data_IF_325046827585
#
_entry.id   IF_325046827585
#
_cell.length_a   1.000
_cell.length_b   1.000
_cell.length_c   1.000
_cell.angle_alpha   90.00
_cell.angle_beta   90.00
_cell.angle_gamma   90.00
#
_symmetry.space_group_name_H-M   'P 1'
#
loop_
_entity.id
_entity.type
_entity.pdbx_description
1 polymer ?
#
# COMPACT_ATOMS: atom_id res chain seq x y z
N UNK A 1 2.19 29.80 -0.83
CA UNK A 1 2.62 28.60 -1.74
C UNK A 1 2.46 27.54 -0.47
N UNK A 2 2.37 26.61 -0.77
CA UNK A 2 2.37 25.28 0.23
C UNK A 2 3.50 24.55 -0.25
N UNK A 3 3.92 23.68 0.92
CA UNK A 3 5.26 23.44 1.02
C UNK A 3 5.27 21.72 0.61
N UNK A 4 4.32 21.29 1.14
CA UNK A 4 4.11 19.86 1.64
C UNK A 4 2.41 19.34 1.13
N UNK A 5 2.26 18.33 0.37
CA UNK A 5 0.72 17.83 0.14
C UNK A 5 0.15 16.65 0.92
N UNK A 6 -0.49 16.54 1.45
CA UNK A 6 -0.48 14.71 2.34
C UNK A 6 -2.41 14.65 1.68
N UNK A 7 -2.53 13.74 1.12
CA UNK A 7 -4.22 13.44 1.48
C UNK A 7 -4.15 12.03 1.94
N UNK A 8 -5.76 12.27 2.75
CA UNK A 8 -6.07 11.48 3.61
C UNK A 8 -7.68 11.44 3.52
N UNK A 9 -7.96 10.20 3.23
CA UNK A 9 -9.14 9.94 3.01
C UNK A 9 -9.87 9.43 4.77
N UNK A 10 -11.32 9.80 4.94
CA UNK A 10 -11.23 10.07 6.17
C UNK A 10 -12.99 9.11 6.20
N UNK A 11 -13.17 8.72 6.97
CA UNK A 11 -14.03 7.56 7.23
C UNK A 11 -14.50 6.99 8.25
N UNK A 12 -15.75 7.70 9.59
CA UNK A 12 -15.75 6.53 10.60
C UNK A 12 -14.53 7.21 11.86
N UNK A 13 -13.98 8.16 11.55
CA UNK A 13 -12.91 8.83 12.08
C UNK A 13 -12.98 9.81 13.48
N UNK A 14 -13.00 9.10 14.87
CA UNK A 14 -12.27 10.70 15.16
C UNK A 14 -11.88 11.70 14.84
N UNK A 15 -12.10 12.80 15.51
CA UNK A 15 -11.46 14.22 15.13
C UNK A 15 -9.93 14.13 15.75
N UNK A 16 -9.57 13.44 16.20
CA UNK A 16 -8.07 13.33 17.06
C UNK A 16 -7.47 13.05 16.35
N UNK A 17 -7.45 12.35 15.02
CA UNK A 17 -6.54 12.51 14.00
C UNK A 17 -5.67 13.95 13.38
N UNK A 18 -6.54 14.72 13.34
CA UNK A 18 -6.37 16.15 12.99
C UNK A 18 -4.90 15.96 13.88
N UNK A 19 -4.93 16.62 15.29
CA UNK A 19 -4.11 16.99 16.10
C UNK A 19 -2.70 15.92 15.54
N UNK A 20 -3.00 14.39 15.95
CA UNK A 20 -1.89 13.73 14.95
C UNK A 20 -1.14 14.01 13.54
N UNK A 21 -1.61 14.93 12.81
CA UNK A 21 -1.37 14.73 11.74
C UNK A 21 -0.41 16.23 11.52
N UNK A 22 -0.82 16.88 12.26
CA UNK A 22 0.16 18.70 12.76
C UNK A 22 1.14 18.40 13.55
N UNK A 23 1.33 17.37 14.56
CA UNK A 23 2.15 17.33 15.37
C UNK A 23 3.82 16.85 14.75
N UNK A 24 3.97 16.24 13.42
CA UNK A 24 5.03 15.93 12.75
C UNK A 24 5.19 17.25 11.71
N UNK A 25 4.09 17.55 11.26
CA UNK A 25 4.25 18.39 10.06
C UNK A 25 5.02 19.76 9.66
N UNK A 26 5.77 20.23 9.01
CA UNK A 26 5.94 21.37 8.94
C UNK A 26 4.77 22.83 8.88
N UNK A 27 5.14 23.96 8.93
CA UNK A 27 4.46 24.43 8.45
C UNK A 27 3.70 25.12 7.01
N UNK A 28 3.19 25.60 6.70
CA UNK A 28 2.33 25.60 5.40
C UNK A 28 2.33 24.14 4.38
N UNK A 29 2.29 22.87 5.33
CA UNK A 29 1.79 22.26 5.20
C UNK A 29 0.17 22.20 4.83
N UNK A 30 -0.57 21.66 3.47
CA UNK A 30 -1.53 21.21 2.97
C UNK A 30 -1.83 19.67 3.32
N UNK A 31 -3.27 19.81 4.34
CA UNK A 31 -3.87 18.39 3.94
C UNK A 31 -5.20 18.50 3.47
N UNK A 32 -4.95 17.68 2.37
CA UNK A 32 -6.68 17.03 1.54
C UNK A 32 -7.37 16.11 2.21
N UNK A 33 -8.00 16.99 2.87
CA UNK A 33 -8.92 15.89 3.61
C UNK A 33 -10.61 15.02 2.93
N UNK A 34 -10.64 13.92 2.67
CA UNK A 34 -11.63 13.61 2.00
C UNK A 34 -12.11 13.00 2.85
N UNK A 35 -13.82 13.75 3.45
CA UNK A 35 -14.74 13.28 3.89
C UNK A 35 -15.95 11.97 3.38
N UNK A 36 -15.66 10.79 3.60
CA UNK A 36 -15.78 9.72 2.78
C UNK A 36 -17.08 9.01 2.90
N UNK A 37 -18.12 8.63 2.64
CA UNK A 37 -18.82 6.74 3.04
C UNK A 37 -18.81 6.01 1.95
N UNK A 38 -19.39 5.13 2.25
CA UNK A 38 -19.14 3.51 1.19
C UNK A 38 -20.46 3.69 1.33
N UNK A 39 -21.17 2.70 0.46
CA UNK A 39 -22.69 2.65 0.12
C UNK A 39 -23.38 1.83 1.37
N UNK A 40 -22.43 1.14 1.90
CA UNK A 40 -22.91 0.65 3.39
C UNK A 40 -22.70 1.50 4.72
N UNK A 41 -22.74 2.30 4.47
CA UNK A 41 -22.31 3.74 5.30
C UNK A 41 -24.07 3.68 6.57
N UNK A 42 -23.89 3.41 7.99
CA UNK A 42 -24.48 4.18 8.91
C UNK A 42 -24.56 5.57 8.85
N UNK A 43 -26.13 5.98 9.21
CA UNK A 43 -26.64 7.10 9.89
C UNK A 43 -25.06 7.62 10.74
N UNK A 44 -25.06 6.86 11.79
CA UNK A 44 -24.05 6.71 12.96
C UNK A 44 -22.72 7.33 12.28
N UNK A 45 -22.36 6.17 11.36
CA UNK A 45 -20.88 6.43 10.70
C UNK A 45 -20.74 7.82 10.35
N UNK A 46 -21.61 8.27 9.09
CA UNK A 46 -22.07 9.61 8.70
C UNK A 46 -21.62 10.87 9.54
N UNK A 47 -22.11 11.14 10.35
CA UNK A 47 -22.44 11.99 11.65
C UNK A 47 -20.73 12.20 12.23
N UNK A 48 -20.19 10.53 12.51
CA UNK A 48 -19.20 10.39 13.29
C UNK A 48 -17.75 10.73 11.77
N UNK A 49 -18.09 10.72 10.75
CA UNK A 49 -17.29 11.52 9.94
C UNK A 49 -17.62 12.65 9.46
N UNK A 50 -18.54 13.44 9.56
CA UNK A 50 -18.96 14.96 9.68
C UNK A 50 -18.10 15.78 9.99
N UNK A 51 -18.26 14.76 11.60
CA UNK A 51 -17.41 15.61 13.17
C UNK A 51 -16.25 16.60 12.54
N UNK A 52 -15.13 16.02 11.93
CA UNK A 52 -14.05 16.26 11.49
C UNK A 52 -14.10 17.28 10.92
N UNK A 53 -15.48 18.09 9.99
CA UNK A 53 -15.11 19.00 9.26
C UNK A 53 -15.29 20.01 10.47
N UNK A 54 -16.45 19.83 11.16
CA UNK A 54 -17.33 20.67 12.69
C UNK A 54 -15.84 20.58 13.27
N UNK A 55 -15.11 19.68 14.04
CA UNK A 55 -14.07 20.37 14.30
C UNK A 55 -12.84 21.29 13.99
N UNK A 56 -12.69 20.91 13.05
CA UNK A 56 -11.38 21.68 11.85
C UNK A 56 -12.27 23.27 12.16
N UNK A 57 -13.34 23.57 11.77
CA UNK A 57 -14.06 24.88 11.71
C UNK A 57 -13.97 25.21 13.35
N UNK A 58 -13.96 24.59 14.26
CA UNK A 58 -14.55 25.13 15.49
C UNK A 58 -12.78 25.40 16.01
N UNK A 59 -11.66 24.76 15.71
CA UNK A 59 -10.14 24.95 15.91
C UNK A 59 -9.79 26.13 14.95
N UNK A 60 -10.27 26.49 13.91
CA UNK A 60 -9.73 27.24 12.67
C UNK A 60 -10.57 28.60 12.25
N UNK A 61 -9.83 29.15 10.96
CA UNK A 61 -10.59 29.91 10.76
C UNK A 61 -10.66 29.48 8.67
N UNK A 62 -12.17 29.54 8.48
CA UNK A 62 -12.46 29.13 7.27
C UNK A 62 -11.77 30.62 6.03
N UNK A 63 -11.38 30.42 5.30
CA UNK A 63 -10.47 31.29 4.26
C UNK A 63 -11.57 31.36 3.06
N UNK A 64 -11.80 29.88 2.61
CA UNK A 64 -12.52 30.11 1.25
C UNK A 64 -13.38 28.91 1.27
N UNK A 65 -14.73 29.13 1.14
CA UNK A 65 -15.61 28.01 0.38
C UNK A 65 -15.98 27.88 -0.62
N UNK A 66 -16.21 26.47 -1.20
CA UNK A 66 -16.60 26.34 -2.87
C UNK A 66 -18.10 27.42 -3.07
N UNK A 67 -17.96 27.63 -4.40
CA UNK A 67 -19.79 28.43 -4.51
C UNK A 67 -20.74 27.13 -4.46
N UNK A 68 -20.28 26.23 -4.46
CA UNK A 68 -20.87 24.89 -5.03
C UNK A 68 -21.44 23.92 -3.98
N UNK A 69 -22.23 24.22 -3.12
CA UNK A 69 -22.62 23.08 -1.81
C UNK A 69 -22.10 23.24 -0.62
N UNK A 70 -21.04 24.25 -0.55
CA UNK A 70 -19.74 24.07 0.55
C UNK A 70 -18.99 22.41 0.71
N UNK A 71 -18.89 21.81 -0.10
CA UNK A 71 -18.64 20.76 -0.70
C UNK A 71 -17.36 20.76 -0.19
N UNK A 72 -16.47 21.89 -0.41
CA UNK A 72 -14.86 21.95 -0.56
C UNK A 72 -14.47 23.38 0.00
N UNK A 73 -13.62 23.07 1.07
CA UNK A 73 -13.32 24.34 2.13
C UNK A 73 -12.00 24.53 2.51
N UNK A 74 -11.03 25.70 2.42
CA UNK A 74 -9.98 25.63 3.01
C UNK A 74 -10.23 25.96 4.53
N UNK A 75 -9.42 25.46 5.26
CA UNK A 75 -9.43 26.01 7.09
C UNK A 75 -7.78 26.07 7.46
N UNK A 76 -7.98 26.76 7.59
CA UNK A 76 -6.95 27.30 8.23
C UNK A 76 -6.77 27.15 9.60
N UNK A 77 -5.44 26.31 10.50
CA UNK A 77 -5.33 25.94 11.92
C UNK A 77 -3.98 26.04 11.93
N UNK A 78 -4.22 26.46 13.81
CA UNK A 78 -2.97 26.80 14.33
C UNK A 78 -2.51 25.59 15.46
N UNK A 79 -1.28 25.17 15.38
CA UNK A 79 -0.85 24.08 16.77
C UNK A 79 -0.68 24.96 17.23
N UNK A 80 -1.76 24.25 18.81
CA UNK A 80 -1.18 24.44 20.38
C UNK A 80 -0.44 24.60 20.90
N UNK A 81 0.74 23.71 20.52
CA UNK A 81 2.01 24.30 20.72
C UNK A 81 3.11 25.25 20.30
N UNK A 82 2.72 24.76 18.77
CA UNK A 82 3.46 25.87 17.63
C UNK A 82 2.83 26.97 17.33
N UNK A 83 2.55 28.06 18.12
CA UNK A 83 1.62 29.19 17.52
C UNK A 83 1.61 29.97 16.39
N UNK A 84 3.12 29.88 15.98
CA UNK A 84 3.21 30.88 14.50
C UNK A 84 3.74 29.66 13.42
N UNK A 85 3.18 28.46 13.65
CA UNK A 85 2.94 27.52 12.52
C UNK A 85 1.60 27.59 12.09
N UNK A 86 1.03 27.41 10.61
CA UNK A 86 0.18 27.35 10.34
C UNK A 86 -0.30 26.21 9.42
N UNK A 87 -1.64 25.16 10.01
CA UNK A 87 -1.81 24.01 9.29
C UNK A 87 -2.98 24.79 7.74
N UNK A 88 -3.15 24.29 6.75
CA UNK A 88 -3.95 24.54 6.14
C UNK A 88 -4.64 23.11 5.61
N UNK A 89 -6.21 23.06 5.91
CA UNK A 89 -6.69 21.70 5.58
C UNK A 89 -7.91 22.04 3.90
N UNK A 90 -7.95 21.63 3.13
CA UNK A 90 -8.44 21.50 2.03
C UNK A 90 -9.66 20.48 2.41
N UNK A 91 -11.01 20.57 3.06
CA UNK A 91 -12.03 19.46 3.17
C UNK A 91 -13.20 19.52 2.14
N UNK A 92 -12.49 18.20 1.88
CA UNK A 92 -14.15 17.88 0.83
C UNK A 92 -14.73 17.12 1.45
N UNK A 93 -16.25 17.17 1.82
CA UNK A 93 -16.96 16.80 2.08
C UNK A 93 -17.57 16.07 1.20
N UNK A 94 -17.91 14.75 1.16
CA UNK A 94 -18.88 14.05 -0.24
C UNK A 94 -19.81 12.87 0.53
N UNK A 95 -20.00 13.10 2.15
CA UNK A 95 -20.99 12.22 2.92
C UNK A 95 -22.06 12.32 2.12
N UNK A 96 -22.29 13.08 1.40
CA UNK A 96 -24.25 13.21 0.99
C UNK A 96 -24.24 13.29 -0.32
N UNK A 97 -22.95 12.60 -1.03
CA UNK A 97 -23.15 12.29 -2.22
C UNK A 97 -23.67 10.98 -2.53
N UNK A 98 -24.13 9.94 -1.60
CA UNK A 98 -24.73 9.24 -1.94
C UNK A 98 -26.29 8.86 -1.26
N UNK A 99 -26.79 10.76 -1.51
CA UNK A 99 -28.41 10.46 -1.12
C UNK A 99 -28.83 10.38 -2.70
N UNK A 100 -29.96 9.25 -3.38
CA UNK A 100 -30.27 9.12 -4.66
C UNK A 100 -31.07 10.25 -4.85
N UNK A 101 -31.07 10.89 -5.99
CA UNK A 101 -31.59 12.16 -6.49
C UNK A 101 -33.45 11.44 -6.98
N UNK A 102 -33.35 10.45 -6.81
CA UNK A 102 -34.86 10.08 -6.73
C UNK A 102 -35.69 10.05 -5.29
N UNK A 103 -34.66 10.12 -4.13
CA UNK A 103 -35.42 9.75 -3.13
C UNK A 103 -35.79 11.64 -2.15
N UNK A 104 -35.13 12.36 -2.96
CA UNK A 104 -35.02 13.88 -2.86
C UNK A 104 -34.67 14.58 -3.47
N UNK A 105 -35.88 14.87 -4.43
CA UNK A 105 -35.94 16.11 -5.65
C UNK A 105 -35.12 17.29 -5.09
N UNK A 106 -35.32 17.73 -3.69
CA UNK A 106 -35.07 19.12 -2.93
C UNK A 106 -33.12 19.18 -2.74
N UNK A 107 -32.81 17.36 -2.30
CA UNK A 107 -31.74 17.77 -2.34
C UNK A 107 -30.82 17.77 -3.04
N UNK A 108 -30.30 19.11 -3.48
CA UNK A 108 -29.17 19.81 -4.33
C UNK A 108 -28.09 19.27 -4.17
N UNK A 109 -27.46 17.90 -4.03
CA UNK A 109 -26.32 16.63 -3.94
C UNK A 109 -26.44 16.18 -5.15
N UNK A 110 -26.34 16.23 -6.51
CA UNK A 110 -26.22 16.00 -7.61
C UNK A 110 -25.09 15.23 -6.96
N UNK A 111 -24.70 13.83 -7.64
CA UNK A 111 -23.16 13.63 -7.27
C UNK A 111 -22.64 13.75 -8.95
N UNK A 112 -20.71 14.44 -8.33
CA UNK A 112 -20.35 14.31 -9.78
C UNK A 112 -20.38 13.28 -10.99
N UNK A 113 -20.50 13.71 -12.19
CA UNK A 113 -20.64 12.62 -13.13
C UNK A 113 -19.28 11.57 -12.84
N UNK A 114 -19.58 9.96 -12.68
CA UNK A 114 -18.64 9.54 -12.29
C UNK A 114 -18.02 9.03 -10.94
N UNK A 115 -18.91 9.82 -10.22
CA UNK A 115 -18.81 8.80 -8.15
C UNK A 115 -19.16 7.53 -8.51
N UNK A 116 -18.19 7.30 -7.86
CA UNK A 116 -18.41 5.36 -7.05
C UNK A 116 -17.78 5.76 -5.46
N UNK A 117 -18.31 4.73 -5.08
CA UNK A 117 -18.24 4.37 -3.63
C UNK A 117 -16.84 3.95 -3.42
N UNK A 118 -16.18 4.14 -2.03
CA UNK A 118 -15.01 3.32 -1.45
C UNK A 118 -14.40 4.49 -1.63
N UNK A 119 -13.32 3.77 -0.96
CA UNK A 119 -11.53 4.28 -0.52
C UNK A 119 -10.77 4.88 -1.83
N UNK A 120 -11.00 4.27 -2.79
CA UNK A 120 -10.29 4.90 -4.64
C UNK A 120 -11.06 5.82 -4.76
N UNK A 121 -11.83 5.85 -4.46
CA UNK A 121 -12.64 7.65 -5.41
C UNK A 121 -12.15 8.41 -4.27
N UNK A 122 -12.12 8.37 -2.96
CA UNK A 122 -11.59 9.18 -2.12
C UNK A 122 -10.10 9.75 -2.10
N UNK A 123 -9.35 8.86 -2.27
CA UNK A 123 -7.77 9.13 -2.51
C UNK A 123 -7.99 9.52 -3.63
N UNK A 124 -8.61 9.21 -5.13
CA UNK A 124 -8.41 9.94 -6.62
C UNK A 124 -8.74 11.45 -6.34
N UNK A 125 -10.30 11.73 -5.78
CA UNK A 125 -10.22 12.91 -5.90
C UNK A 125 -9.37 13.95 -4.97
N UNK A 126 -8.96 13.31 -3.86
CA UNK A 126 -7.82 14.23 -2.60
C UNK A 126 -6.47 14.34 -3.88
N UNK A 127 -5.99 12.94 -4.72
CA UNK A 127 -4.69 13.43 -5.33
C UNK A 127 -4.72 13.93 -6.73
N UNK A 128 -6.04 13.62 -7.33
CA UNK A 128 -6.14 14.58 -8.19
C UNK A 128 -6.27 16.31 -7.93
N UNK A 129 -6.66 16.71 -6.95
CA UNK A 129 -7.10 17.80 -6.60
C UNK A 129 -5.68 18.50 -6.13
N UNK A 130 -4.65 17.77 -5.42
CA UNK A 130 -3.32 17.67 -5.37
C UNK A 130 -3.03 18.25 -6.46
N UNK A 131 -3.08 17.26 -7.49
CA UNK A 131 -1.78 17.16 -9.12
C UNK A 131 -2.64 18.64 -9.53
N UNK A 132 -3.42 18.98 -9.28
CA UNK A 132 -4.33 20.27 -10.06
C UNK A 132 -3.18 21.23 -9.12
N UNK A 133 -3.43 21.68 -7.98
CA UNK A 133 -2.72 22.26 -7.06
C UNK A 133 -0.97 22.15 -7.85
N UNK A 134 -0.57 21.39 -7.84
CA UNK A 134 0.97 21.37 -8.05
C UNK A 134 1.09 21.85 -9.34
N UNK A 135 0.12 21.04 -10.66
CA UNK A 135 0.42 22.32 -11.91
C UNK A 135 -0.41 23.70 -11.57
N UNK A 136 -0.78 24.15 -10.99
CA UNK A 136 -1.24 25.37 -11.14
C UNK A 136 -0.28 26.46 -10.12
N UNK A 137 1.34 25.57 -9.60
CA UNK A 137 2.05 25.84 -8.64
C UNK A 137 1.78 26.52 -7.38
N UNK A 138 0.53 26.08 -6.61
CA UNK A 138 0.05 26.30 -5.26
C UNK A 138 0.94 25.45 -4.34
N UNK A 139 1.84 24.07 -4.70
CA UNK A 139 2.33 23.27 -4.12
C UNK A 139 3.87 23.23 -4.78
N UNK A 140 4.74 23.57 -3.74
CA UNK A 140 6.00 23.42 -4.45
C UNK A 140 6.77 21.82 -4.77
N UNK A 141 6.69 21.13 -3.51
CA UNK A 141 6.75 19.53 -3.46
C UNK A 141 6.30 18.95 -4.57
N UNK A 142 7.01 18.53 -5.78
CA UNK A 142 6.40 17.76 -6.36
C UNK A 142 5.90 16.06 -6.21
N UNK A 143 6.11 15.54 -5.11
CA UNK A 143 5.46 14.27 -4.42
C UNK A 143 4.28 15.18 -3.15
N UNK A 144 3.40 13.56 -3.77
CA UNK A 144 2.35 13.85 -3.14
C UNK A 144 1.97 12.31 -2.14
N UNK A 145 1.84 13.11 -1.08
CA UNK A 145 1.75 12.23 -0.11
C UNK A 145 0.67 11.29 0.59
N UNK A 146 0.13 10.06 0.58
CA UNK A 146 -0.89 9.30 0.31
C UNK A 146 -1.05 9.35 2.42
N UNK A 147 -1.48 9.14 3.23
CA UNK A 147 -1.69 8.57 4.29
C UNK A 147 -3.35 8.06 4.77
N UNK A 148 -3.29 7.41 5.86
CA UNK A 148 -4.90 7.28 6.25
C UNK A 148 -4.83 8.17 7.89
N UNK A 149 -6.21 7.92 8.27
CA UNK A 149 -6.66 8.88 9.23
C UNK A 149 -6.50 8.23 10.76
N UNK A 150 -6.37 6.88 10.64
CA UNK A 150 -5.49 6.30 11.57
C UNK A 150 -4.09 5.92 11.73
N UNK A 151 -3.52 6.25 10.75
CA UNK A 151 -1.82 5.97 11.26
C UNK A 151 -1.36 6.94 12.14
N UNK A 152 0.14 7.19 12.78
CA UNK A 152 0.95 7.91 13.31
C UNK A 152 1.96 8.12 12.60
N UNK A 153 2.21 9.03 12.14
CA UNK A 153 3.45 9.88 11.36
C UNK A 153 4.23 10.16 12.07
N UNK A 154 5.70 9.58 12.03
CA UNK A 154 6.99 9.49 13.08
C UNK A 154 7.63 11.43 12.47
N UNK A 155 8.23 11.72 13.36
CA UNK A 155 9.28 12.56 13.17
C UNK A 155 10.09 12.66 11.98
N UNK A 156 10.47 13.55 10.92
CA UNK A 156 10.83 13.36 10.34
C UNK A 156 10.20 12.88 8.79
N UNK A 157 8.95 12.18 9.00
CA UNK A 157 8.26 12.16 8.31
C UNK A 157 8.30 12.94 6.41
N UNK A 158 7.79 13.73 7.03
CA UNK A 158 7.87 15.25 5.69
C UNK A 158 9.63 15.39 5.06
N UNK A 159 10.48 14.94 6.07
CA UNK A 159 11.89 15.36 5.25
C UNK A 159 12.76 13.85 4.89
N UNK A 160 11.80 12.51 4.99
CA UNK A 160 12.49 11.82 4.57
C UNK A 160 12.58 11.59 2.62
N UNK A 161 11.49 12.58 2.64
CA UNK A 161 11.51 12.71 0.83
C UNK A 161 12.22 13.96 -0.03
N UNK A 162 13.41 13.50 0.29
CA UNK A 162 14.84 14.66 -0.21
C UNK A 162 15.56 14.20 -1.36
N UNK A 163 14.86 13.89 -2.27
CA UNK A 163 15.81 13.10 -3.28
C UNK A 163 16.45 14.03 -4.64
N UNK A 164 17.62 14.28 -4.99
CA UNK A 164 18.01 15.32 -6.45
C UNK A 164 17.63 13.70 -7.56
N UNK A 165 17.28 12.46 -7.98
CA UNK A 165 17.36 11.18 -9.03
C UNK A 165 15.40 11.73 -9.03
N UNK A 166 15.12 11.54 -10.80
CA UNK A 166 14.09 11.28 -10.96
C UNK A 166 13.56 9.97 -10.15
N UNK A 167 12.99 9.79 -9.11
CA UNK A 167 12.03 8.95 -8.80
C UNK A 167 10.50 8.85 -8.94
N UNK A 168 10.13 7.89 -8.95
CA UNK A 168 8.39 8.23 -9.11
C UNK A 168 7.80 8.05 -7.49
N UNK A 169 8.31 7.13 -6.47
CA UNK A 169 7.59 7.59 -5.56
C UNK A 169 8.54 7.08 -4.18
N UNK A 170 8.32 7.24 -3.11
CA UNK A 170 8.84 6.60 -1.91
C UNK A 170 7.29 5.39 -1.60
N UNK A 171 8.37 4.77 -0.93
CA UNK A 171 7.25 3.39 -0.04
C UNK A 171 8.18 3.40 1.69
N UNK A 172 7.60 4.50 2.45
CA UNK A 172 8.02 4.34 3.62
C UNK A 172 7.83 3.02 4.97
N UNK A 173 8.44 2.65 5.31
CA UNK A 173 8.61 1.48 6.16
C UNK A 173 7.46 1.69 7.76
N UNK A 174 6.44 0.55 7.65
CA UNK A 174 5.45 0.35 8.60
C UNK A 174 5.33 -0.43 9.53
N UNK A 175 4.60 -0.29 10.89
CA UNK A 175 4.49 -1.49 11.70
C UNK A 175 3.08 -1.08 12.64
N UNK A 176 2.67 -2.15 12.68
CA UNK A 176 1.12 -2.14 13.48
C UNK A 176 1.21 -2.28 14.62
N UNK A 177 0.61 -1.28 15.43
CA UNK A 177 0.27 -0.77 17.05
C UNK A 177 -1.00 -0.28 17.57
N UNK A 178 -1.37 -0.71 18.77
CA UNK A 178 -2.71 -0.29 19.28
C UNK A 178 -2.71 1.25 19.48
N UNK A 179 -3.73 2.10 18.68
CA UNK A 179 -3.57 3.70 19.14
C UNK A 179 -4.03 4.03 20.49
N UNK A 180 -4.03 3.00 21.44
CA UNK A 180 -4.81 3.54 22.90
C UNK A 180 -3.39 2.61 23.83
N UNK A 181 -1.99 2.68 24.26
CA UNK A 181 -1.46 2.23 24.98
C UNK A 181 -1.17 1.29 26.56
N UNK A 182 -0.98 0.03 25.99
CA UNK A 182 -0.10 -0.70 26.88
C UNK A 182 0.58 -1.27 26.58
N UNK A 183 0.71 -2.24 25.70
CA UNK A 183 1.55 -3.07 24.68
C UNK A 183 2.40 -2.38 23.92
N UNK A 184 3.13 -2.60 23.97
CA UNK A 184 4.47 -1.75 23.00
C UNK A 184 4.43 -3.07 21.62
N UNK A 185 4.30 -4.45 21.35
CA UNK A 185 4.27 -4.71 20.33
C UNK A 185 2.73 -4.85 20.33
N UNK A 186 1.86 -4.71 19.39
CA UNK A 186 0.58 -4.92 18.81
C UNK A 186 0.01 -6.40 19.15
N UNK A 187 -1.77 -6.55 18.89
CA UNK A 187 -1.80 -7.74 19.21
C UNK A 187 -1.54 -9.09 18.54
N UNK A 188 -1.67 -10.34 18.56
CA UNK A 188 -0.68 -11.70 18.45
C UNK A 188 -1.78 -11.62 16.65
N UNK A 189 -2.33 -11.15 16.56
CA UNK A 189 -3.44 -10.87 14.92
C UNK A 189 -2.56 -10.19 14.35
N UNK A 190 -2.02 -8.75 15.02
CA UNK A 190 -1.75 -7.68 13.92
C UNK A 190 0.02 -8.06 13.19
N UNK A 191 0.13 -8.90 14.37
CA UNK A 191 1.60 -9.55 14.16
C UNK A 191 1.74 -10.57 13.27
N UNK A 192 0.92 -11.41 13.19
CA UNK A 192 0.60 -13.03 12.01
C UNK A 192 0.30 -11.73 11.10
N UNK A 193 -0.85 -10.74 10.80
CA UNK A 193 -0.88 -9.99 9.83
C UNK A 193 0.38 -9.32 9.32
N UNK A 194 0.94 -8.62 9.94
CA UNK A 194 2.14 -7.88 9.29
C UNK A 194 3.29 -9.36 9.00
N UNK A 195 3.54 -10.40 9.80
CA UNK A 195 4.54 -11.20 8.66
C UNK A 195 3.87 -11.69 7.87
N UNK A 196 2.66 -11.40 7.07
CA UNK A 196 2.31 -12.23 5.76
C UNK A 196 2.66 -11.00 4.68
N UNK A 197 2.58 -9.52 4.96
CA UNK A 197 2.87 -8.97 4.48
C UNK A 197 4.45 -8.83 3.84
N UNK A 198 4.89 -8.50 5.15
CA UNK A 198 6.81 -8.58 4.94
C UNK A 198 7.31 -10.42 4.92
N UNK A 199 6.55 -11.05 4.93
CA UNK A 199 7.30 -12.22 4.20
C UNK A 199 6.90 -12.46 2.74
N UNK A 200 5.93 -11.65 1.96
CA UNK A 200 5.35 -11.95 0.82
C UNK A 200 6.82 -10.96 -0.20
N UNK A 201 6.61 -9.89 0.73
CA UNK A 201 8.06 -8.85 -0.15
C UNK A 201 9.53 -9.66 0.36
N UNK A 202 9.60 -10.16 1.16
CA UNK A 202 11.09 -10.76 1.40
C UNK A 202 11.16 -11.57 0.42
N UNK A 203 10.26 -12.47 -0.07
CA UNK A 203 10.17 -13.78 -1.07
C UNK A 203 10.72 -13.22 -2.39
N UNK A 204 9.56 -11.75 -2.65
CA UNK A 204 9.78 -10.99 -3.79
C UNK A 204 11.05 -10.57 -4.03
N UNK A 205 11.56 -10.13 -3.18
CA UNK A 205 13.11 -9.53 -2.92
C UNK A 205 14.24 -10.68 -3.46
N UNK A 206 14.28 -11.56 -2.18
CA UNK A 206 15.28 -12.80 -2.92
C UNK A 206 14.99 -13.29 -4.14
N UNK A 207 13.42 -13.45 -4.36
CA UNK A 207 13.60 -14.08 -5.95
C UNK A 207 13.75 -13.14 -7.23
N UNK A 208 14.89 -11.74 -6.92
CA UNK A 208 15.47 -10.73 -7.56
C UNK A 208 13.81 -9.99 -8.42
N UNK A 209 12.71 -10.19 -7.75
CA UNK A 209 11.50 -9.56 -8.57
C UNK A 209 11.67 -7.94 -8.53
N UNK A 210 11.63 -6.93 -9.28
CA UNK A 210 11.48 -5.98 -9.85
C UNK A 210 10.41 -4.99 -8.83
N UNK A 211 9.35 -5.89 -8.63
CA UNK A 211 7.80 -5.81 -7.71
C UNK A 211 7.86 -5.36 -6.51
N UNK A 212 8.98 -5.83 -5.74
CA UNK A 212 9.51 -6.02 -4.60
C UNK A 212 9.36 -5.10 -3.18
N UNK A 213 8.35 -4.41 -3.42
CA UNK A 213 7.63 -3.57 -2.47
C UNK A 213 6.14 -3.63 -2.21
N UNK A 214 6.17 -2.95 -1.01
CA UNK A 214 4.97 -2.64 -0.16
C UNK A 214 3.60 -1.80 -0.76
N UNK A 215 2.48 -2.67 -0.61
CA UNK A 215 1.46 -1.75 -1.56
C UNK A 215 0.31 -1.58 -0.11
N UNK A 216 0.36 -0.22 0.89
CA UNK A 216 -0.06 -0.31 2.09
C UNK A 216 -0.13 1.52 1.64
N UNK A 217 -1.56 1.22 1.25
CA UNK A 217 -2.46 3.24 0.95
C UNK A 217 -1.64 4.07 1.69
N UNK A 218 -1.14 3.24 2.57
CA UNK A 218 -0.75 5.12 4.13
C UNK A 218 0.44 5.39 3.87
N UNK A 219 1.03 4.49 2.98
CA UNK A 219 2.71 4.48 3.40
C UNK A 219 3.64 4.83 2.21
N UNK A 220 3.16 5.71 1.23
CA UNK A 220 4.01 6.47 0.00
C UNK A 220 3.20 7.49 -0.18
N UNK A 221 4.59 8.28 -1.11
CA UNK A 221 4.29 9.76 -1.65
C UNK A 221 4.60 9.30 -3.49
N UNK A 222 4.21 10.10 -4.23
CA UNK A 222 4.25 9.80 -5.96
C UNK A 222 4.45 11.14 -6.44
N UNK A 223 5.75 11.05 -7.25
CA UNK A 223 5.65 12.21 -8.07
C UNK A 223 4.52 13.18 -8.70
N UNK A 224 4.05 13.75 -8.90
CA UNK A 224 2.77 14.31 -9.50
C UNK A 224 2.69 13.79 -10.90
N UNK A 225 4.08 13.54 -11.37
CA UNK A 225 3.93 13.65 -13.29
C UNK A 225 4.11 12.25 -13.68
N UNK A 226 4.23 11.13 -12.63
CA UNK A 226 4.26 9.39 -12.59
C UNK A 226 2.63 9.28 -11.96
N UNK A 227 2.16 10.31 -11.25
CA UNK A 227 0.87 9.89 -10.76
C UNK A 227 0.14 10.40 -12.00
N UNK A 228 0.21 11.33 -12.53
CA UNK A 228 -0.92 12.20 -13.77
C UNK A 228 -0.65 10.85 -15.08
N UNK A 229 0.77 10.46 -15.37
CA UNK A 229 0.83 9.48 -16.31
C UNK A 229 0.32 8.15 -16.05
N UNK A 230 -0.30 7.64 -15.12
CA UNK A 230 -0.94 6.61 -15.08
C UNK A 230 -2.35 6.76 -14.30
N UNK A 231 -2.84 7.72 -15.20
CA UNK A 231 -4.13 8.57 -14.91
C UNK A 231 -4.40 8.37 -13.41
N UNK A 232 -3.98 8.57 -12.39
CA UNK A 232 -4.31 8.50 -10.30
C UNK A 232 -4.72 7.21 -10.54
N UNK A 233 -5.37 7.32 -9.20
CA UNK A 233 -5.77 5.94 -8.57
C UNK A 233 -7.28 6.06 -9.27
N UNK A 234 -6.90 4.40 -9.64
CA UNK A 234 -8.40 3.52 -9.93
C UNK A 234 -9.53 3.97 -8.95
N UNK A 235 -11.01 3.80 -9.33
CA UNK A 235 -11.85 4.19 -8.29
C UNK A 235 -12.66 2.32 -8.03
N UNK A 236 -11.98 2.09 -7.16
CA UNK A 236 -11.92 0.95 -6.28
C UNK A 236 -12.37 1.15 -4.67
N UNK A 237 -13.35 -0.28 -4.38
CA UNK A 237 -13.48 -0.17 -2.27
C UNK A 237 -12.24 -0.67 -1.83
N UNK A 238 -10.98 -1.45 -2.31
CA UNK A 238 -10.15 -1.67 -2.00
C UNK A 238 -8.86 -2.19 -2.84
N UNK A 239 -7.73 -1.78 -2.29
CA UNK A 239 -6.81 -2.26 -3.64
C UNK A 239 -6.01 -1.19 -4.43
N UNK A 240 -6.88 -0.21 -4.83
CA UNK A 240 -6.46 1.11 -5.64
C UNK A 240 -4.94 1.06 -5.02
N UNK A 241 -4.33 1.38 -4.10
CA UNK A 241 -2.85 1.06 -4.38
C UNK A 241 -2.14 0.50 -4.77
N UNK A 242 -2.39 -1.01 -4.59
CA UNK A 242 -1.58 -2.18 -5.13
C UNK A 242 -1.56 -1.47 -7.30
N UNK A 243 -2.79 -1.18 -7.39
CA UNK A 243 -3.46 -1.22 -8.92
C UNK A 243 -2.29 0.48 -9.31
N UNK A 244 -2.52 1.15 -8.43
CA UNK A 244 -1.71 2.60 -8.57
C UNK A 244 0.13 2.59 -8.81
N UNK A 245 0.63 1.80 -7.55
CA UNK A 245 2.00 1.70 -7.38
C UNK A 245 2.30 0.61 -8.79
N UNK A 246 1.58 -0.80 -8.64
CA UNK A 246 2.21 -1.01 -9.90
C UNK A 246 1.95 -0.80 -11.29
N UNK A 247 1.34 0.51 -11.89
CA UNK A 247 1.11 1.28 -12.84
C UNK A 247 2.30 2.13 -12.65
N UNK A 248 2.94 2.73 -11.22
CA UNK A 248 3.40 3.84 -11.11
C UNK A 248 5.10 3.56 -11.75
N UNK A 249 5.49 2.05 -10.97
CA UNK A 249 6.29 1.51 -11.22
C UNK A 249 7.09 1.04 -12.46
N UNK A 250 6.01 1.41 -13.31
CA UNK A 250 6.77 1.18 -14.70
C UNK A 250 6.89 1.97 -15.55
N UNK A 251 6.76 3.64 -15.23
CA UNK A 251 6.68 5.00 -15.25
C UNK A 251 8.29 4.99 -14.41
N UNK A 252 8.64 4.84 -13.66
CA UNK A 252 9.83 5.69 -12.36
C UNK A 252 10.18 4.16 -11.90
N UNK A 253 11.29 4.55 -10.73
CA UNK A 253 11.69 3.89 -9.79
C UNK A 253 11.19 4.04 -8.71
N UNK A 254 10.49 3.09 -7.68
CA UNK A 254 10.43 3.35 -6.56
C UNK A 254 11.34 3.36 -5.22
N UNK A 255 11.21 4.32 -4.14
CA UNK A 255 12.56 4.14 -3.23
C UNK A 255 11.67 3.64 -2.48
N UNK A 256 12.14 2.42 -1.66
CA UNK A 256 11.87 1.73 0.13
C UNK A 256 13.17 2.51 0.84
N UNK A 257 11.94 3.28 1.58
CA UNK A 257 12.73 3.97 2.57
C UNK A 257 13.45 2.40 4.06
N UNK A 258 14.52 2.86 4.57
CA UNK A 258 14.86 2.10 5.81
C UNK A 258 14.36 3.35 6.58
N UNK A 259 13.94 4.42 7.17
CA UNK A 259 13.61 5.16 7.80
C UNK A 259 12.73 7.04 7.50
N UNK A 260 12.01 7.10 7.98
CA UNK A 260 11.28 6.95 9.29
C UNK A 260 9.78 6.13 9.27
N UNK A 261 9.92 4.87 10.32
CA UNK A 261 8.68 3.97 10.12
C UNK A 261 7.58 5.02 10.66
N UNK A 262 6.11 4.61 9.95
CA UNK A 262 5.04 4.54 10.04
C UNK A 262 4.35 3.71 11.25
N UNK A 263 3.60 4.54 11.71
CA UNK A 263 2.84 2.97 12.79
C UNK A 263 1.24 3.19 12.76
N UNK A 264 0.47 2.05 12.19
CA UNK A 264 -0.53 1.64 11.55
C UNK A 264 -1.16 1.21 12.61
N UNK A 265 -2.24 1.60 12.59
CA UNK A 265 -3.58 1.29 13.25
C UNK A 265 -3.67 -0.29 13.32
N UNK A 266 -3.50 -1.07 13.85
CA UNK A 266 -4.08 -2.38 14.23
C UNK A 266 -5.79 -3.09 14.48
N UNK A 267 -6.40 -1.52 14.67
CA UNK A 267 -8.06 -1.90 14.83
C UNK A 267 -8.47 -2.95 13.77
N UNK A 268 -9.31 -4.23 14.17
CA UNK A 268 -10.80 -4.65 12.80
C UNK A 268 -11.39 -3.52 12.50
N UNK A 269 -11.90 -3.47 11.74
CA UNK A 269 -12.42 -2.68 10.78
C UNK A 269 -13.14 -3.24 9.37
N UNK A 270 -14.46 -2.75 9.51
CA UNK A 270 -15.55 -3.11 8.47
C UNK A 270 -15.53 -2.10 7.05
N UNK A 271 -14.38 -1.02 7.12
CA UNK A 271 -14.40 0.02 6.65
C UNK A 271 -14.30 -0.20 4.72
N UNK A 272 -13.05 -1.55 4.70
CA UNK A 272 -13.46 -1.95 3.47
C UNK A 272 -13.36 -3.60 3.23
N UNK A 273 -13.50 -3.92 2.26
CA UNK A 273 -13.64 -5.71 2.18
C UNK A 273 -12.80 -5.87 1.93
N UNK A 274 -11.07 -5.62 2.19
CA UNK A 274 -9.84 -5.99 2.29
C UNK A 274 -8.68 -5.09 2.51
N UNK A 275 -8.10 -5.63 3.61
CA UNK A 275 -6.63 -4.97 3.82
C UNK A 275 -6.81 -4.75 5.49
N UNK A 276 -6.07 -4.33 6.34
CA UNK A 276 -5.45 -4.51 7.85
C UNK A 276 -6.63 -4.60 8.49
N UNK A 277 -7.46 -3.85 8.80
CA UNK A 277 -8.99 -4.11 9.73
C UNK A 277 -9.51 -5.56 8.85
N UNK A 278 -10.03 -5.60 7.79
CA UNK A 278 -10.24 -7.20 7.49
C UNK A 278 -9.50 -8.69 8.06
N UNK A 279 -8.43 -8.35 7.87
CA UNK A 279 -7.53 -9.27 8.18
C UNK A 279 -7.45 -9.55 9.59
N UNK A 280 -7.26 -8.40 10.62
CA UNK A 280 -7.83 -8.30 11.96
C UNK A 280 -8.76 -9.35 12.04
N UNK A 281 -9.63 -8.96 11.84
CA UNK A 281 -11.14 -9.47 11.97
C UNK A 281 -10.89 -10.56 11.99
N UNK A 282 -11.01 -11.59 10.83
CA UNK A 282 -10.63 -12.61 10.28
C UNK A 282 -9.82 -13.63 11.26
N UNK A 283 -8.96 -12.92 11.55
CA UNK A 283 -8.19 -13.46 12.66
C UNK A 283 -8.20 -13.53 14.00
N UNK A 284 -8.80 -12.55 14.76
CA UNK A 284 -9.29 -12.51 15.79
C UNK A 284 -10.60 -13.65 15.97
N UNK A 285 -11.25 -14.16 14.89
CA UNK A 285 -12.50 -15.27 14.86
C UNK A 285 -12.12 -16.81 14.47
N UNK A 286 -10.23 -16.90 14.23
CA UNK A 286 -9.60 -17.95 13.98
C UNK A 286 -9.65 -18.74 15.59
N UNK A 287 -10.20 -19.69 15.98
CA UNK A 287 -9.38 -20.36 16.96
C UNK A 287 -8.11 -20.99 17.14
N UNK A 288 -7.79 -21.58 15.99
CA UNK A 288 -6.41 -22.09 15.87
C UNK A 288 -5.71 -21.21 14.34
N UNK A 289 -5.46 -20.18 14.96
CA UNK A 289 -4.85 -19.45 14.17
C UNK A 289 -3.48 -20.55 13.59
N UNK A 290 -2.65 -21.18 14.20
CA UNK A 290 -1.38 -22.22 13.43
C UNK A 290 -1.83 -23.26 12.94
N UNK A 291 -2.82 -23.71 12.96
CA UNK A 291 -3.40 -24.36 11.83
C UNK A 291 -4.54 -23.68 10.82
N UNK A 292 -4.84 -22.83 11.14
CA UNK A 292 -5.76 -22.02 10.09
C UNK A 292 -5.44 -20.95 9.42
N UNK A 293 -4.15 -20.16 9.66
CA UNK A 293 -3.84 -19.37 8.77
C UNK A 293 -2.83 -19.45 8.07
N UNK A 294 -2.70 -18.85 6.49
CA UNK A 294 -2.45 -19.46 5.87
C UNK A 294 -1.29 -18.43 5.04
N UNK A 295 0.14 -19.47 5.22
CA UNK A 295 1.47 -18.59 4.29
C UNK A 295 1.33 -19.20 2.77
N UNK A 296 2.08 -18.41 1.95
CA UNK A 296 2.42 -18.83 0.43
C UNK A 296 3.43 -20.03 0.81
N UNK A 297 3.51 -21.24 0.51
CA UNK A 297 4.37 -22.27 0.32
C UNK A 297 6.14 -21.39 -0.27
N UNK A 298 6.55 -21.56 1.03
CA UNK A 298 8.25 -20.87 0.70
C UNK A 298 9.13 -20.98 -1.06
N UNK A 299 8.49 -22.47 -1.54
CA UNK A 299 9.21 -23.16 -2.77
C UNK A 299 8.80 -22.31 -4.11
N UNK A 300 7.27 -21.30 -3.79
CA UNK A 300 6.99 -20.41 -4.93
C UNK A 300 8.05 -19.74 -4.80
N UNK A 301 8.93 -18.71 -4.15
CA UNK A 301 9.46 -17.88 -4.60
C UNK A 301 10.82 -18.41 -5.26
N UNK A 302 10.80 -19.90 -4.80
CA UNK A 302 12.30 -20.56 -5.18
C UNK A 302 12.00 -20.32 -7.10
N UNK A 303 10.48 -20.80 -7.14
CA UNK A 303 10.08 -21.03 -8.78
C UNK A 303 10.15 -19.59 -9.18
N UNK A 304 9.81 -18.63 -8.64
CA UNK A 304 10.10 -17.15 -9.04
C UNK A 304 11.28 -17.10 -9.43
N UNK A 305 12.33 -16.72 -8.53
CA UNK A 305 13.77 -16.91 -8.96
C UNK A 305 14.47 -17.39 -9.62
N UNK A 306 13.81 -18.54 -10.20
CA UNK A 306 14.22 -19.40 -11.31
C UNK A 306 13.23 -18.97 -12.48
N UNK A 307 12.72 -18.40 -12.71
CA UNK A 307 11.92 -17.89 -13.81
C UNK A 307 12.49 -16.62 -13.80
N UNK A 308 12.72 -15.55 -12.84
CA UNK A 308 13.30 -14.50 -13.25
C UNK A 308 14.73 -14.59 -13.59
N UNK A 309 15.54 -15.39 -13.42
CA UNK A 309 16.62 -15.66 -14.48
C UNK A 309 16.63 -16.60 -15.72
N UNK A 310 15.22 -16.83 -16.09
CA UNK A 310 15.08 -17.22 -17.59
C UNK A 310 15.20 -15.53 -18.62
N UNK A 311 14.51 -15.10 -17.86
CA UNK A 311 13.70 -13.68 -18.54
C UNK A 311 14.79 -13.43 -19.74
N UNK A 312 15.96 -13.28 -19.74
CA UNK A 312 17.26 -12.11 -20.26
C UNK A 312 17.58 -13.02 -21.63
N UNK A 313 17.45 -14.83 -21.12
CA UNK A 313 17.54 -15.90 -22.50
C UNK A 313 16.44 -16.30 -23.51
N UNK A 314 15.59 -15.55 -22.73
CA UNK A 314 14.09 -15.94 -23.73
C UNK A 314 14.27 -14.40 -24.76
N UNK A 315 15.37 -13.80 -24.99
CA UNK A 315 15.44 -13.01 -25.90
C UNK A 315 15.50 -13.65 -27.60
N UNK A 316 16.85 -14.99 -27.47
CA UNK A 316 17.10 -16.00 -27.77
C UNK A 316 16.86 -17.24 -28.37
N UNK A 317 16.24 -17.55 -27.20
CA UNK A 317 15.75 -19.08 -27.03
C UNK A 317 14.15 -19.13 -26.41
N UNK A 318 14.49 -20.58 -27.44
CA UNK A 318 12.67 -20.80 -26.79
C UNK A 318 12.10 -20.92 -25.36
N UNK A 319 11.20 -21.07 -24.83
CA UNK A 319 10.94 -21.22 -23.57
C UNK A 319 10.81 -22.62 -22.83
N UNK A 320 10.65 -23.85 -23.66
CA UNK A 320 11.13 -25.10 -23.18
C UNK A 320 12.37 -25.16 -23.05
N UNK A 321 12.99 -24.73 -24.37
CA UNK A 321 14.60 -25.23 -24.11
C UNK A 321 15.48 -24.16 -22.80
N UNK A 322 14.75 -22.69 -22.80
CA UNK A 322 15.08 -22.05 -21.86
C UNK A 322 14.69 -22.67 -20.35
N UNK A 323 13.70 -22.95 -20.02
CA UNK A 323 13.52 -23.19 -18.65
C UNK A 323 14.06 -25.13 -18.46
N UNK A 324 14.52 -26.54 -19.35
CA UNK A 324 15.04 -27.33 -19.20
C UNK A 324 16.32 -27.43 -18.93
N UNK A 325 16.95 -26.20 -19.68
CA UNK A 325 18.66 -25.53 -18.84
C UNK A 325 18.62 -25.14 -17.68
N UNK A 326 17.70 -24.13 -17.21
CA UNK A 326 17.79 -23.29 -15.78
C UNK A 326 17.07 -23.74 -14.92
N UNK A 327 16.20 -24.52 -14.69
CA UNK A 327 15.45 -24.86 -13.43
C UNK A 327 14.95 -26.41 -13.46
N UNK A 328 15.06 -27.13 -12.80
CA UNK A 328 14.80 -28.22 -12.02
C UNK A 328 13.12 -28.68 -12.06
N UNK A 329 12.75 -27.85 -12.08
CA UNK A 329 11.05 -27.52 -11.74
C UNK A 329 10.50 -27.02 -13.19
N UNK A 330 11.08 -27.14 -14.46
CA UNK A 330 11.02 -26.56 -16.11
C UNK A 330 9.35 -26.99 -16.69
N UNK A 331 8.80 -28.33 -15.73
CA UNK A 331 7.31 -28.89 -16.29
C UNK A 331 6.56 -27.93 -15.72
N UNK A 332 6.59 -27.36 -14.74
CA UNK A 332 5.71 -26.79 -13.25
C UNK A 332 5.60 -25.49 -14.13
N UNK A 333 6.80 -25.09 -13.95
CA UNK A 333 6.62 -23.20 -14.42
C UNK A 333 6.31 -23.25 -16.25
N UNK A 334 6.47 -24.30 -16.69
CA UNK A 334 6.06 -24.02 -18.35
C UNK A 334 4.44 -24.26 -18.14
N UNK A 335 3.43 -25.18 -17.07
CA UNK A 335 2.56 -25.29 -16.87
C UNK A 335 2.14 -23.55 -16.19
N UNK A 336 2.84 -23.04 -15.40
CA UNK A 336 2.54 -21.89 -14.77
C UNK A 336 2.52 -20.80 -15.56
N UNK A 337 3.17 -20.46 -16.57
CA UNK A 337 3.98 -19.73 -17.43
C UNK A 337 2.88 -19.56 -18.81
N UNK A 338 2.51 -20.65 -19.17
CA UNK A 338 1.46 -20.76 -19.87
C UNK A 338 0.26 -20.29 -19.82
N UNK A 339 -0.47 -20.86 -18.47
CA UNK A 339 -1.69 -20.72 -18.02
C UNK A 339 -1.93 -18.90 -17.87
N UNK A 340 -1.15 -17.97 -17.55
CA UNK A 340 -0.31 -17.01 -17.40
C UNK A 340 -0.37 -15.95 -18.69
N UNK A 341 -0.29 -16.87 -19.94
CA UNK A 341 -0.21 -16.42 -20.86
C UNK A 341 0.98 -15.83 -21.67
N UNK A 342 2.29 -16.99 -21.29
CA UNK A 342 3.45 -16.05 -21.52
C UNK A 342 3.83 -16.54 -23.43
N UNK A 343 3.22 -17.40 -23.58
CA UNK A 343 4.14 -17.18 -25.33
C UNK A 343 3.97 -16.16 -26.49
N UNK A 344 2.35 -15.43 -25.94
CA UNK A 344 1.85 -14.21 -26.51
C UNK A 344 3.65 -13.30 -26.19
N UNK A 345 3.30 -13.20 -24.79
CA UNK A 345 4.47 -11.85 -24.06
C UNK A 345 5.78 -12.01 -24.91
N UNK A 346 6.33 -13.13 -25.10
CA UNK A 346 7.53 -13.39 -25.41
C UNK A 346 7.38 -12.94 -27.14
N UNK A 347 6.45 -13.14 -27.78
CA UNK A 347 6.96 -12.95 -29.41
C UNK A 347 6.35 -11.28 -29.51
N UNK A 348 5.34 -10.96 -28.77
CA UNK A 348 4.96 -9.27 -28.67
C UNK A 348 6.66 -8.70 -28.29
N UNK A 349 7.10 -9.12 -27.44
CA UNK A 349 8.39 -8.40 -26.66
C UNK A 349 9.37 -8.78 -27.61
N UNK A 350 9.94 -9.69 -28.54
CA UNK A 350 10.93 -10.24 -29.27
C UNK A 350 10.63 -8.74 -30.64
N UNK A 351 9.10 -8.69 -30.76
CA UNK A 351 8.92 -7.85 -32.18
C UNK A 351 9.13 -6.34 -31.98
N UNK A 352 9.00 -6.14 -30.56
CA UNK A 352 8.92 -4.72 -30.12
C UNK A 352 10.56 -4.04 -29.69
N UNK A 353 11.64 -5.22 -29.69
CA UNK A 353 12.60 -4.75 -29.05
C UNK A 353 14.05 -5.08 -29.91
N UNK A 354 14.66 -3.97 -29.61
CA UNK A 354 16.28 -4.26 -30.79
C UNK A 354 17.13 -4.26 -30.03
N UNK A 355 17.35 -4.97 -28.75
CA UNK A 355 18.20 -5.11 -27.67
C UNK A 355 17.59 -6.29 -26.57
N UNK A 356 18.29 -6.71 -26.33
CA UNK A 356 18.01 -7.82 -25.02
C UNK A 356 17.53 -6.85 -23.78
N UNK A 357 17.94 -5.94 -23.52
CA UNK A 357 17.69 -5.03 -22.44
C UNK A 357 16.55 -4.05 -22.68
N UNK A 358 16.02 -3.86 -23.85
CA UNK A 358 14.24 -3.48 -24.48
C UNK A 358 13.62 -4.50 -23.94
N UNK A 359 14.14 -6.01 -24.24
CA UNK A 359 13.28 -7.10 -24.42
C UNK A 359 12.64 -7.75 -23.15
N UNK A 360 14.27 -7.33 -21.93
CA UNK A 360 13.69 -7.47 -20.42
C UNK A 360 13.18 -6.74 -19.80
N UNK A 361 13.13 -5.65 -20.54
CA UNK A 361 12.54 -3.97 -19.93
C UNK A 361 10.65 -4.38 -20.38
N UNK A 362 10.51 -4.89 -21.94
CA UNK A 362 9.13 -4.91 -22.12
C UNK A 362 8.48 -6.81 -21.19
N UNK A 363 9.25 -7.89 -21.06
CA UNK A 363 9.48 -9.21 -20.20
C UNK A 363 8.20 -8.71 -18.87
N UNK A 364 9.60 -7.26 -18.06
CA UNK A 364 9.09 -7.13 -16.80
C UNK A 364 7.68 -6.19 -16.90
N UNK A 365 7.72 -5.58 -17.98
CA UNK A 365 6.39 -4.61 -17.98
C UNK A 365 5.34 -5.61 -17.86
N UNK A 366 5.05 -6.75 -18.73
CA UNK A 366 3.95 -7.44 -18.75
C UNK A 366 4.34 -8.11 -17.52
N UNK A 367 5.41 -8.86 -17.05
CA UNK A 367 4.98 -9.71 -15.82
C UNK A 367 5.08 -9.05 -14.62
N UNK A 368 4.00 -7.83 -15.00
CA UNK A 368 3.79 -6.98 -13.40
C UNK A 368 3.68 -7.64 -12.18
N UNK A 369 3.15 -6.45 -11.07
CA UNK A 369 3.18 -7.00 -9.92
C UNK A 369 1.99 -8.04 -9.53
N UNK A 370 0.94 -7.81 -10.98
CA UNK A 370 -0.27 -8.64 -10.46
C UNK A 370 -0.43 -9.69 -11.58
N UNK A 371 0.93 -9.83 -12.40
CA UNK A 371 0.86 -11.18 -13.25
C UNK A 371 2.26 -12.02 -12.28
N UNK A 372 2.73 -11.62 -11.25
CA UNK A 372 3.76 -12.40 -10.13
C UNK A 372 2.59 -12.59 -9.25
N UNK A 373 1.50 -11.79 -8.92
CA UNK A 373 0.42 -12.69 -7.73
C UNK A 373 0.05 -13.66 -8.63
N UNK A 374 -0.35 -13.30 -10.00
CA UNK A 374 -1.09 -14.56 -10.46
C UNK A 374 -0.33 -15.76 -10.23
N UNK A 375 0.82 -15.81 -10.76
CA UNK A 375 2.23 -16.54 -11.04
C UNK A 375 2.25 -17.53 -9.26
N UNK A 376 2.16 -16.87 -8.87
CA UNK A 376 2.41 -17.58 -7.17
C UNK A 376 0.73 -18.08 -6.82
N UNK A 377 -0.25 -17.75 -7.22
CA UNK A 377 -1.50 -17.89 -7.07
C UNK A 377 -1.43 -19.46 -8.25
N UNK A 378 -1.32 -19.24 -9.28
CA UNK A 378 -1.55 -20.58 -10.02
C UNK A 378 -0.44 -21.76 -9.31
N UNK A 379 0.80 -21.38 -9.19
CA UNK A 379 1.80 -22.04 -8.48
C UNK A 379 1.05 -23.42 -7.11
N UNK A 380 0.44 -22.06 -6.45
CA UNK A 380 -0.19 -22.68 -5.19
C UNK A 380 -1.48 -23.67 -5.75
N UNK A 381 -2.43 -23.01 -6.36
CA UNK A 381 -3.76 -23.56 -6.65
C UNK A 381 -3.43 -25.16 -7.44
N UNK A 382 -1.95 -25.31 -8.16
CA UNK A 382 -1.80 -26.64 -9.12
C UNK A 382 -0.93 -27.05 -8.54
N UNK A 383 0.27 -26.77 -7.87
CA UNK A 383 1.55 -27.93 -7.13
C UNK A 383 1.97 -27.37 -5.83
N UNK A 384 1.59 -25.99 -4.99
CA UNK A 384 2.45 -25.56 -3.68
C UNK A 384 1.40 -25.23 -3.19
N UNK A 385 0.55 -25.49 -2.64
CA UNK A 385 -0.75 -25.34 -1.50
C UNK A 385 -0.32 -24.76 -0.38
N UNK A 386 -0.75 -23.47 -0.36
CA UNK A 386 -0.10 -23.21 1.33
C UNK A 386 0.14 -23.54 2.11
N UNK A 387 0.58 -23.07 3.30
CA UNK A 387 1.37 -23.76 4.38
C UNK A 387 0.91 -23.13 5.33
N UNK A 388 0.47 -23.65 6.62
CA UNK A 388 -0.22 -23.47 7.79
C UNK A 388 0.65 -22.52 8.45
N UNK A 389 0.59 -21.62 9.28
CA UNK A 389 1.04 -20.58 9.92
C UNK A 389 2.04 -21.99 11.01
N UNK A 390 1.54 -22.35 11.68
CA UNK A 390 2.82 -23.64 12.70
C UNK A 390 3.35 -24.00 11.23
N UNK A 391 3.46 -24.99 10.10
CA UNK A 391 4.00 -25.70 9.07
C UNK A 391 5.37 -24.29 8.74
N UNK A 392 4.74 -23.47 8.64
CA UNK A 392 5.68 -22.17 7.96
C UNK A 392 6.67 -21.40 9.32
N UNK A 393 6.05 -21.33 10.88
CA UNK A 393 6.99 -21.59 11.48
C UNK A 393 8.38 -22.58 11.68
N UNK A 394 7.57 -23.85 11.66
CA UNK A 394 8.28 -25.01 11.80
C UNK A 394 9.55 -24.85 10.79
N UNK A 395 9.46 -24.43 9.36
CA UNK A 395 10.74 -24.34 8.35
C UNK A 395 11.22 -23.83 8.71
N UNK A 396 10.86 -22.50 9.40
CA UNK A 396 11.83 -21.66 9.41
C UNK A 396 13.33 -21.88 10.94
N UNK A 397 12.21 -22.36 12.01
CA UNK A 397 13.18 -23.04 12.95
C UNK A 397 14.10 -24.28 12.45
N UNK A 398 13.98 -25.09 11.68
CA UNK A 398 14.90 -26.03 11.36
C UNK A 398 15.60 -25.82 10.11
N UNK A 399 15.70 -24.73 9.84
CA UNK A 399 16.44 -23.82 8.92
C UNK A 399 16.05 -24.61 7.36
N UNK A 400 14.92 -24.94 7.37
CA UNK A 400 14.70 -25.73 5.70
C UNK A 400 13.68 -24.62 4.64
N UNK A 401 14.00 -23.09 5.60
CA UNK A 401 13.04 -22.51 5.14
C UNK A 401 14.20 -21.25 4.01
N UNK A 402 13.89 -21.34 2.86
CA UNK A 402 14.69 -21.00 2.06
C UNK A 402 15.24 -19.63 1.85
N UNK A 403 14.68 -18.92 2.53
CA UNK A 403 15.39 -17.14 2.04
C UNK A 403 14.97 -16.51 3.40
N UNK A 404 14.55 -17.36 4.70
CA UNK A 404 13.96 -16.72 5.93
C UNK A 404 15.37 -17.87 7.30
N UNK A 405 16.44 -17.33 7.16
CA UNK A 405 17.10 -17.52 7.98
C UNK A 405 17.00 -17.87 9.21
N UNK A 406 17.21 -19.26 10.08
CA UNK A 406 16.76 -19.66 11.25
C UNK A 406 17.03 -18.63 12.55
N UNK A 407 16.45 -18.70 13.64
CA UNK A 407 17.19 -17.57 14.59
C UNK A 407 16.75 -18.85 15.96
N UNK A 408 17.88 -19.01 16.77
CA UNK A 408 18.26 -19.55 17.77
C UNK A 408 16.77 -19.00 18.45
N UNK A 409 16.68 -18.11 18.44
CA UNK A 409 15.75 -17.06 20.27
C UNK A 409 14.73 -18.01 20.74
N UNK A 410 13.91 -18.64 19.48
CA UNK A 410 12.57 -19.28 19.88
C UNK A 410 12.23 -20.66 20.14
N UNK A 411 13.34 -21.45 19.95
CA UNK A 411 13.71 -22.49 20.21
C UNK A 411 13.05 -23.40 21.72
N UNK A 412 13.22 -22.16 22.78
CA UNK A 412 12.99 -22.55 24.49
C UNK A 412 11.46 -21.74 24.57
N UNK A 413 10.27 -20.91 23.97
CA UNK A 413 9.15 -20.34 23.82
C UNK A 413 8.62 -21.27 23.52
N UNK A 414 7.25 -21.47 24.68
CA UNK A 414 6.07 -22.33 24.15
C UNK A 414 5.04 -21.77 23.50
N UNK A 415 4.75 -20.49 23.61
CA UNK A 415 3.25 -19.98 22.78
C UNK A 415 3.18 -19.26 21.75
N UNK A 416 2.20 -19.48 20.68
CA UNK A 416 2.09 -19.20 19.83
C UNK A 416 2.40 -17.22 19.32
N UNK A 417 2.37 -16.56 20.57
CA UNK A 417 2.12 -15.38 20.82
C UNK A 417 3.46 -14.73 20.70
N UNK A 418 4.52 -15.99 21.47
CA UNK A 418 6.05 -15.56 22.11
C UNK A 418 6.81 -15.64 20.41
N UNK A 419 6.24 -16.74 20.41
CA UNK A 419 6.88 -16.96 18.58
C UNK A 419 6.78 -16.41 17.85
N UNK A 420 5.69 -15.43 17.46
CA UNK A 420 5.23 -14.40 16.39
C UNK A 420 6.07 -13.60 17.30
N UNK A 421 6.41 -12.88 17.92
CA UNK A 421 6.66 -12.24 18.13
C UNK A 421 7.99 -11.63 17.75
N UNK A 422 8.89 -13.19 18.64
CA UNK A 422 10.33 -13.43 17.90
C UNK A 422 10.07 -13.17 16.37
N UNK A 423 9.53 -13.95 15.74
CA UNK A 423 9.92 -13.38 14.48
C UNK A 423 9.34 -12.36 14.16
N UNK A 424 8.64 -11.64 13.82
CA UNK A 424 8.28 -10.72 13.56
C UNK A 424 9.43 -9.62 13.91
N UNK A 425 9.96 -9.55 15.01
CA UNK A 425 11.22 -8.66 15.44
C UNK A 425 12.75 -9.50 14.05
N UNK A 426 12.87 -10.52 14.30
CA UNK A 426 13.76 -10.82 13.34
C UNK A 426 13.60 -10.39 11.98
N UNK A 427 12.32 -10.95 11.15
CA UNK A 427 12.12 -10.33 10.33
C UNK A 427 12.15 -8.71 9.84
N UNK A 428 11.80 -8.29 10.40
CA UNK A 428 11.89 -6.42 10.54
C UNK A 428 13.73 -6.04 10.48
N UNK A 429 14.14 -6.98 11.28
CA UNK A 429 15.64 -6.82 10.81
C UNK A 429 16.30 -7.15 10.00
N UNK A 430 15.79 -8.26 9.59
CA UNK A 430 16.24 -9.14 8.31
C UNK A 430 16.01 -7.67 6.87
N UNK A 431 14.42 -7.03 6.66
CA UNK A 431 14.08 -6.18 6.15
C UNK A 431 14.63 -5.02 6.02
N UNK A 432 15.38 -4.34 7.48
CA UNK A 432 15.79 -3.20 7.91
C UNK A 432 17.13 -3.30 7.44
N UNK A 433 18.16 -3.93 7.17
CA UNK A 433 19.19 -4.36 7.20
C UNK A 433 19.16 -4.20 5.32
N UNK A 434 18.50 -4.37 4.49
CA UNK A 434 17.88 -4.78 2.69
C UNK A 434 17.46 -3.29 2.35
N UNK A 435 17.21 -2.19 3.55
CA UNK A 435 16.92 -0.94 2.95
C UNK A 435 17.78 0.03 3.64
N UNK A 436 18.06 1.05 2.78
CA UNK A 436 16.94 1.45 1.54
C UNK A 436 17.26 0.17 -0.10
N UNK A 437 15.66 0.10 -0.66
CA UNK A 437 15.67 -0.67 -1.79
C UNK A 437 15.43 0.22 -2.85
N UNK A 438 15.76 0.37 -3.87
CA UNK A 438 14.93 0.67 -5.26
C UNK A 438 14.99 -0.12 -6.41
N UNK A 439 13.17 -0.03 -6.39
CA UNK A 439 12.48 -0.93 -7.14
C UNK A 439 12.48 -0.45 -8.27
N UNK A 440 13.17 -0.74 -9.70
CA UNK A 440 13.46 -0.73 -10.62
C UNK A 440 13.11 -1.55 -11.93
N UNK A 441 12.51 -1.53 -13.04
CA UNK A 441 12.71 -1.93 -14.67
C UNK A 441 13.20 -1.53 -15.69
N UNK A 442 13.85 -0.19 -15.52
CA UNK A 442 14.63 0.46 -16.26
C UNK A 442 15.75 -0.19 -16.72
#
# INVERSE_FOLDING_TARGET
MFERCVVIPVYDESPAFIERMQAPAPPNTLFITVLNCPQSCTEEQRLSTQQSRQYLRDQGHVMWTSQRHDALQLIQTQAKEKAQHRYYWLVWDITEWCIDAALDPIAHHTPLPGFLHGVGYARKLGMDTALQLLYQQQISDPFLLSTDADAILPEGYFDAINSPSPLAGYIFPFQHRPLSTEFANGSVESQIYELSLRYYVMGLRWANCPWAFHTIGSTFAIHGHHYAANRGFPKREAGEDFYLLNKVAKTGSLLCLQSPTISLSDRASHRVPFGTGPAIERLTRMEDKAGEFMFYHPTCFVWLQEWMSCISALFSDDLTTTLETRSDNAEELTIILNLIGIQKAINHSRKQSKSATDFVRHMLTWFDAFRTLKFIHTARDHFLPSVTLGDWINSIYSGAHPFVPSTSEALHTSSLASKTSTLLTHIRTLEHKNLPYTCSIK
#
